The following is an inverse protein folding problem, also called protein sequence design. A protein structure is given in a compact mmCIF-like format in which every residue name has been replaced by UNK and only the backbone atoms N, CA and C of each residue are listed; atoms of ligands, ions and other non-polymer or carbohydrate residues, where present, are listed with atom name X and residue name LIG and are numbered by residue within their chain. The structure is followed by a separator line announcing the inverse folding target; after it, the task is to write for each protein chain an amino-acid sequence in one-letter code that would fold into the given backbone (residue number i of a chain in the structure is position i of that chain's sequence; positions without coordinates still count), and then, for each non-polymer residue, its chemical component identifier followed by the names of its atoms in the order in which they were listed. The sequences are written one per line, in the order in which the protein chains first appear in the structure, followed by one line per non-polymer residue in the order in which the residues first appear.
data_IF_124629469892
#
_entry.id   IF_124629469892
#
_cell.length_a   1.000
_cell.length_b   1.000
_cell.length_c   1.000
_cell.angle_alpha   90.00
_cell.angle_beta   90.00
_cell.angle_gamma   90.00
#
_symmetry.space_group_name_H-M   'P 1'
#
loop_
_entity.id
_entity.type
_entity.pdbx_description
1 polymer ?
#
# COMPACT_ATOMS: atom_id res chain seq x y z
N UNK A 1 -10.98 -15.49 -4.54
CA UNK A 1 -10.08 -16.83 -3.84
C UNK A 1 -8.87 -16.03 -3.57
N UNK A 2 -8.02 -15.90 -2.11
CA UNK A 2 -7.05 -15.71 -2.08
C UNK A 2 -6.17 -17.08 -2.25
N UNK A 3 -5.12 -16.61 -2.24
CA UNK A 3 -3.41 -17.60 -2.15
C UNK A 3 -2.85 -16.71 -1.79
N UNK A 4 -1.89 -17.24 -0.53
CA UNK A 4 -0.85 -17.27 0.59
C UNK A 4 0.19 -18.48 -0.26
N UNK A 5 0.98 -17.37 -1.18
CA UNK A 5 2.27 -18.21 -2.34
C UNK A 5 3.47 -18.44 -1.34
N UNK A 6 3.45 -17.43 -0.72
CA UNK A 6 5.09 -17.39 0.29
C UNK A 6 4.41 -17.46 1.60
N UNK A 7 4.86 -18.43 2.61
CA UNK A 7 4.37 -18.93 3.83
C UNK A 7 4.73 -17.73 4.83
N UNK A 8 3.63 -17.29 5.67
CA UNK A 8 3.68 -15.97 6.07
C UNK A 8 4.94 -15.55 6.51
N UNK A 9 5.74 -14.44 6.13
CA UNK A 9 7.66 -14.65 6.42
C UNK A 9 7.28 -14.14 7.94
N UNK A 10 8.07 -15.45 8.37
CA UNK A 10 7.96 -15.72 9.94
C UNK A 10 9.08 -14.75 10.74
N UNK A 11 9.97 -14.45 9.78
CA UNK A 11 11.53 -13.52 10.31
C UNK A 11 11.55 -12.64 9.06
N UNK A 12 10.42 -11.67 9.46
CA UNK A 12 11.17 -10.02 8.29
C UNK A 12 11.33 -10.04 6.67
N UNK A 13 11.28 -10.95 6.12
CA UNK A 13 10.98 -10.88 4.60
C UNK A 13 9.49 -10.21 4.34
N UNK A 14 9.72 -10.25 2.86
CA UNK A 14 8.32 -9.54 2.08
C UNK A 14 7.38 -10.41 2.47
N UNK A 15 5.94 -10.05 2.87
CA UNK A 15 4.51 -10.46 2.49
C UNK A 15 3.69 -10.06 1.27
N UNK A 16 3.22 -10.59 0.38
CA UNK A 16 2.44 -10.63 -0.48
C UNK A 16 1.33 -11.38 -0.23
N UNK A 17 -0.11 -10.51 -0.95
CA UNK A 17 -1.26 -11.72 -1.18
C UNK A 17 -1.87 -10.71 -2.06
N UNK A 18 -2.12 -11.94 -3.39
CA UNK A 18 -2.82 -11.69 -4.25
C UNK A 18 -4.54 -11.99 -4.03
N UNK A 19 -5.49 -10.54 -4.77
CA UNK A 19 -6.80 -10.64 -4.29
C UNK A 19 -7.43 -10.40 -5.92
N UNK A 20 -8.54 -11.16 -5.92
CA UNK A 20 -9.00 -11.69 -7.33
C UNK A 20 -10.60 -11.72 -7.01
N UNK A 21 -11.26 -10.91 -7.37
CA UNK A 21 -13.19 -10.86 -6.99
C UNK A 21 -13.45 -10.30 -8.69
N UNK A 22 -14.81 -10.59 -8.95
CA UNK A 22 -15.59 -10.31 -10.15
C UNK A 22 -16.40 -11.89 -10.01
N UNK A 23 -17.28 -11.87 -11.08
CA UNK A 23 -18.85 -12.91 -10.97
C UNK A 23 -17.85 -14.48 -11.63
N UNK A 24 -17.02 -14.69 -12.28
CA UNK A 24 -16.12 -15.78 -12.48
C UNK A 24 -14.70 -15.32 -12.57
N UNK A 25 -13.79 -16.06 -11.05
CA UNK A 25 -12.65 -16.22 -10.89
C UNK A 25 -12.28 -17.30 -11.44
N UNK A 26 -11.25 -17.67 -12.14
CA UNK A 26 -10.64 -18.83 -13.01
C UNK A 26 -9.58 -19.37 -12.14
N UNK A 27 -8.28 -18.35 -12.02
CA UNK A 27 -7.61 -18.59 -11.12
C UNK A 27 -7.20 -17.32 -9.97
N UNK A 28 -6.45 -17.72 -8.84
CA UNK A 28 -6.04 -17.12 -7.52
C UNK A 28 -5.05 -16.22 -7.84
N UNK A 29 -4.30 -16.85 -9.05
CA UNK A 29 -2.59 -16.15 -8.69
C UNK A 29 -3.15 -14.70 -9.96
N UNK A 30 -2.49 -13.59 -9.73
CA UNK A 30 -2.14 -12.48 -10.92
C UNK A 30 -1.10 -12.62 -11.16
N UNK A 31 -1.02 -12.95 -13.03
CA UNK A 31 -0.02 -12.46 -13.72
C UNK A 31 0.89 -11.19 -13.60
N UNK A 32 2.15 -11.07 -13.45
CA UNK A 32 3.14 -10.21 -13.88
C UNK A 32 2.89 -9.26 -15.02
N UNK A 33 2.79 -7.78 -14.77
CA UNK A 33 2.47 -6.70 -15.92
C UNK A 33 0.46 -6.67 -15.76
N UNK A 34 -0.31 -7.44 -15.16
CA UNK A 34 -1.77 -7.33 -14.90
C UNK A 34 -2.55 -7.23 -13.68
N UNK A 35 -2.02 -6.95 -13.02
CA UNK A 35 -2.64 -6.32 -11.79
C UNK A 35 -3.33 -5.02 -12.32
N UNK A 36 -4.71 -4.50 -11.82
CA UNK A 36 -5.20 -3.22 -12.01
C UNK A 36 -4.89 -2.53 -10.72
N UNK A 37 -4.13 -3.40 -9.54
CA UNK A 37 -4.21 -2.10 -8.32
C UNK A 37 -2.99 -2.88 -7.53
N UNK A 38 -2.43 -1.93 -7.14
CA UNK A 38 -1.22 -2.02 -5.83
C UNK A 38 -1.28 -1.63 -5.20
N UNK A 39 -1.49 -2.62 -3.81
CA UNK A 39 -1.78 -1.54 -2.52
C UNK A 39 -0.65 -1.97 -1.44
N UNK A 40 0.64 -1.11 -1.32
CA UNK A 40 1.95 -1.37 -0.34
C UNK A 40 2.11 -0.35 0.66
N UNK A 41 2.08 -1.32 2.01
CA UNK A 41 2.45 -0.31 3.29
C UNK A 41 3.84 0.59 3.33
N UNK A 42 4.36 0.56 2.43
CA UNK A 42 5.74 1.31 2.53
C UNK A 42 6.16 1.21 0.37
N UNK A 43 7.17 2.28 0.64
CA UNK A 43 7.62 2.62 -0.93
C UNK A 43 8.61 1.51 -1.44
N UNK A 44 9.91 1.10 -1.04
CA UNK A 44 10.58 0.45 -1.57
C UNK A 44 9.73 -1.32 -1.82
N UNK A 45 9.12 -1.89 -0.71
CA UNK A 45 7.95 -2.62 -1.12
C UNK A 45 7.49 -2.60 -2.28
N UNK A 46 6.41 -1.68 -2.47
CA UNK A 46 5.63 -1.31 -3.84
C UNK A 46 6.22 -1.02 -4.93
N UNK A 47 7.95 -0.62 -4.98
CA UNK A 47 8.77 -0.71 -6.12
C UNK A 47 9.48 -2.13 -6.36
N UNK A 48 9.55 -2.86 -5.39
CA UNK A 48 9.90 -4.60 -5.83
C UNK A 48 8.88 -4.83 -6.58
N UNK A 49 7.58 -4.69 -6.59
CA UNK A 49 6.05 -5.24 -6.77
C UNK A 49 5.11 -4.60 -8.20
N UNK A 50 5.94 -3.37 -8.55
CA UNK A 50 5.65 -2.28 -9.41
C UNK A 50 5.39 -3.18 -10.97
N UNK A 51 6.03 -4.03 -10.83
CA UNK A 51 5.91 -5.08 -12.26
C UNK A 51 5.12 -6.07 -12.40
N UNK A 52 4.09 -6.32 -11.18
CA UNK A 52 3.10 -6.76 -11.56
C UNK A 52 2.23 -6.21 -11.54
N UNK A 53 2.31 -4.97 -11.58
CA UNK A 53 0.93 -3.56 -12.55
C UNK A 53 0.54 -3.45 -13.63
N UNK A 54 -0.66 -3.42 -13.85
CA UNK A 54 -1.02 -3.29 -15.49
C UNK A 54 -0.54 -2.24 -16.08
N UNK A 55 -0.12 -1.63 -17.09
CA UNK A 55 0.84 -0.07 -17.69
C UNK A 55 -0.45 0.75 -17.22
N UNK A 56 -1.59 0.45 -16.99
CA UNK A 56 -2.80 0.88 -17.38
C UNK A 56 -3.05 0.88 -15.13
N UNK A 57 -2.76 0.11 -14.50
CA UNK A 57 -2.73 0.14 -13.01
C UNK A 57 -2.74 1.68 -12.11
N UNK A 58 -3.07 1.29 -11.08
CA UNK A 58 -2.89 2.38 -9.61
C UNK A 58 -2.40 1.75 -8.68
N UNK A 59 -0.98 2.36 -8.55
CA UNK A 59 -0.27 2.48 -6.96
C UNK A 59 -0.87 3.13 -6.55
N UNK A 60 -1.47 2.05 -5.00
CA UNK A 60 -1.49 3.20 -3.76
C UNK A 60 -0.57 2.56 -2.91
N UNK A 61 0.35 3.38 -2.38
CA UNK A 61 1.45 2.67 -1.76
C UNK A 61 1.39 4.21 -0.51
N UNK A 62 1.69 3.64 0.69
CA UNK A 62 1.71 4.38 1.93
C UNK A 62 3.21 4.84 1.90
N UNK A 63 3.14 6.21 2.05
CA UNK A 63 4.44 7.29 1.98
C UNK A 63 5.58 6.44 3.35
N UNK A 64 6.27 5.99 3.21
CA UNK A 64 6.49 4.98 4.75
C UNK A 64 7.93 4.79 3.87
N UNK A 65 9.03 4.63 4.77
CA UNK A 65 10.13 4.03 4.94
C UNK A 65 10.77 3.39 5.54
N UNK A 66 11.14 1.56 5.65
CA UNK A 66 11.62 1.55 6.83
C UNK A 66 12.96 0.39 6.39
N UNK A 67 13.61 1.29 6.68
CA UNK A 67 15.12 0.89 6.21
C UNK A 67 15.20 -0.84 7.18
N UNK A 68 15.85 -1.50 6.81
CA UNK A 68 16.67 -2.90 6.99
C UNK A 68 17.82 -1.93 8.41
N UNK A 69 17.95 -3.10 9.20
CA UNK A 69 19.28 -2.64 10.03
C UNK A 69 20.31 -2.38 9.63
N UNK A 70 20.33 -3.77 8.18
CA UNK A 70 21.45 -3.68 7.24
C UNK A 70 21.65 -2.54 6.30
N UNK A 71 20.73 -1.81 6.14
CA UNK A 71 20.73 -0.45 5.30
C UNK A 71 20.74 0.35 6.03
N UNK A 72 20.60 0.46 7.67
CA UNK A 72 21.24 1.60 8.62
C UNK A 72 22.45 1.34 8.59
N UNK A 73 23.31 0.11 8.73
CA UNK A 73 24.42 0.17 9.16
C UNK A 73 25.55 0.93 7.98
N UNK A 74 24.87 1.23 6.67
CA UNK A 74 25.72 1.34 5.36
C UNK A 74 26.24 2.48 5.72
N UNK A 75 27.51 2.72 5.48
CA UNK A 75 28.55 3.70 5.56
C UNK A 75 28.92 4.40 4.19
N UNK A 76 28.27 5.39 4.25
CA UNK A 76 28.93 6.27 2.72
C UNK A 76 30.34 6.49 2.41
N UNK A 77 30.87 6.19 3.77
CA UNK A 77 32.50 6.41 4.22
C UNK A 77 33.37 5.03 3.65
N UNK A 78 32.28 3.95 3.52
CA UNK A 78 33.06 2.38 3.48
C UNK A 78 32.15 1.47 2.55
N UNK A 79 31.67 1.70 1.17
CA UNK A 79 31.06 1.62 0.60
C UNK A 79 30.89 0.01 0.71
N UNK A 80 32.47 -0.89 0.80
CA UNK A 80 32.68 -1.87 0.71
C UNK A 80 32.15 -2.44 2.09
N UNK A 81 32.33 -2.05 3.47
CA UNK A 81 31.89 -2.20 4.58
C UNK A 81 30.19 -1.80 5.00
N UNK A 82 29.28 -2.76 4.46
CA UNK A 82 28.14 -2.49 4.94
C UNK A 82 27.03 -3.47 4.33
N UNK A 83 25.39 -3.59 4.70
CA UNK A 83 24.49 -3.84 3.68
C UNK A 83 24.57 -2.81 2.59
N UNK A 84 23.55 -3.14 1.19
CA UNK A 84 23.06 -1.84 0.71
C UNK A 84 22.46 -0.76 1.31
N UNK A 85 22.79 0.26 1.18
CA UNK A 85 21.98 1.43 1.30
C UNK A 85 20.76 1.27 1.06
N UNK A 86 19.42 2.23 1.74
CA UNK A 86 18.18 1.71 1.36
C UNK A 86 18.10 3.27 -0.02
N UNK A 87 17.47 2.90 -0.66
CA UNK A 87 17.52 3.60 -2.19
C UNK A 87 16.89 5.09 -1.32
N UNK A 88 16.74 6.06 -2.16
CA UNK A 88 16.35 7.59 -2.13
C UNK A 88 14.68 7.74 -2.32
N UNK A 89 14.25 8.09 -1.24
CA UNK A 89 12.93 8.23 -1.32
C UNK A 89 12.62 8.72 -3.11
N UNK A 90 13.16 9.93 -3.53
CA UNK A 90 13.13 10.22 -5.09
C UNK A 90 13.28 9.29 -5.95
N UNK A 91 14.26 8.60 -5.82
CA UNK A 91 14.34 7.47 -6.57
C UNK A 91 13.23 6.33 -6.88
N UNK A 92 13.04 6.07 -5.65
CA UNK A 92 11.80 4.90 -5.40
C UNK A 92 10.96 5.66 -6.05
N UNK A 93 10.01 6.99 -5.36
CA UNK A 93 9.18 7.20 -6.47
C UNK A 93 8.79 7.83 -7.32
N UNK A 94 10.22 8.07 -8.35
CA UNK A 94 10.42 7.93 -9.60
C UNK A 94 10.23 7.04 -10.48
N UNK A 95 10.76 5.95 -9.72
CA UNK A 95 10.35 4.59 -10.34
C UNK A 95 8.64 3.84 -10.49
N UNK A 96 8.70 4.10 -9.04
CA UNK A 96 6.70 4.29 -9.30
C UNK A 96 5.80 4.67 -10.20
N UNK A 97 6.51 5.99 -10.41
CA UNK A 97 5.28 7.38 -11.19
C UNK A 97 5.78 6.68 -13.19
N UNK A 98 6.86 6.25 -13.16
CA UNK A 98 6.95 5.84 -14.14
C UNK A 98 6.74 4.19 -14.63
N UNK A 99 6.32 3.26 -13.96
CA UNK A 99 5.73 1.58 -13.69
C UNK A 99 4.26 2.13 -13.51
N UNK A 100 4.02 3.03 -12.63
CA UNK A 100 2.48 2.90 -12.53
C UNK A 100 1.55 3.78 -13.63
N UNK A 101 0.17 3.23 -14.06
CA UNK A 101 -0.42 4.38 -14.79
C UNK A 101 -0.71 5.55 -14.09
N UNK A 102 -1.16 5.10 -12.98
CA UNK A 102 -1.32 6.01 -11.61
C UNK A 102 -0.77 5.75 -10.11
N UNK A 103 -0.42 6.94 -9.50
CA UNK A 103 1.06 6.60 -8.35
C UNK A 103 -0.11 7.53 -7.25
N UNK A 104 -0.85 6.80 -6.10
CA UNK A 104 -1.88 7.44 -5.40
C UNK A 104 -0.61 7.28 -3.45
N UNK A 105 0.30 8.52 -3.59
CA UNK A 105 1.33 8.13 -2.46
C UNK A 105 0.55 8.68 -1.03
N UNK A 106 0.33 7.96 -0.25
CA UNK A 106 -0.56 8.57 1.14
C UNK A 106 0.43 8.63 2.02
N UNK A 107 0.05 9.50 2.88
CA UNK A 107 0.83 9.34 4.42
C UNK A 107 0.43 8.81 5.66
N UNK A 108 -0.10 7.53 5.33
CA UNK A 108 -1.17 6.64 6.11
C UNK A 108 -0.73 6.76 7.42
N UNK A 109 0.59 6.37 7.87
CA UNK A 109 1.28 6.45 9.27
C UNK A 109 1.11 7.95 9.98
N UNK A 110 1.32 8.76 9.29
CA UNK A 110 1.56 9.81 9.80
C UNK A 110 -0.11 10.59 10.07
N UNK A 111 -1.17 10.13 9.38
CA UNK A 111 -2.61 10.55 9.49
C UNK A 111 -2.87 9.59 10.19
N UNK A 112 -2.34 8.29 10.64
CA UNK A 112 -3.21 7.13 11.93
C UNK A 112 -2.41 7.45 13.06
N UNK A 113 -1.23 8.36 13.26
CA UNK A 113 -0.34 8.93 14.29
C UNK A 113 -1.39 9.94 14.81
N UNK A 114 -2.23 10.92 13.50
CA UNK A 114 -2.88 11.78 14.52
C UNK A 114 -4.12 11.62 14.94
N UNK A 115 -4.28 10.63 13.94
CA UNK A 115 -6.08 9.72 15.14
C UNK A 115 -5.53 9.37 16.13
N UNK A 116 -4.36 8.98 16.77
CA UNK A 116 -3.83 8.67 17.91
C UNK A 116 -3.52 7.48 18.12
N UNK A 117 -3.38 6.31 17.10
CA UNK A 117 -3.31 5.17 16.71
C UNK A 117 -2.74 4.51 15.64
N UNK A 118 -1.33 4.44 15.56
CA UNK A 118 -0.75 4.25 14.48
C UNK A 118 -1.00 2.90 13.80
N UNK A 119 -1.68 1.75 14.68
CA UNK A 119 -1.94 0.76 13.70
C UNK A 119 -3.58 0.86 12.73
N UNK A 120 -4.05 2.10 13.07
CA UNK A 120 -5.22 2.34 11.94
C UNK A 120 -4.44 2.66 10.51
N UNK A 121 -3.13 2.77 10.68
CA UNK A 121 -2.37 3.35 8.98
C UNK A 121 -2.87 2.52 8.04
N UNK A 122 -3.00 1.04 8.01
CA UNK A 122 -3.91 0.21 7.26
C UNK A 122 -5.44 0.43 6.52
N UNK A 123 -6.15 1.12 7.39
CA UNK A 123 -7.97 1.37 6.89
C UNK A 123 -7.53 3.02 6.71
N UNK A 124 -6.74 3.97 7.08
CA UNK A 124 -6.64 4.70 6.42
C UNK A 124 -6.03 4.53 4.79
N UNK A 125 -5.14 3.41 4.54
CA UNK A 125 -4.68 3.24 3.46
C UNK A 125 -5.93 2.51 2.30
N UNK A 126 -6.81 1.75 3.18
CA UNK A 126 -8.10 1.39 2.50
C UNK A 126 -9.29 2.09 2.38
N UNK A 127 -8.77 3.05 2.95
CA UNK A 127 -9.82 4.55 2.90
C UNK A 127 -9.28 4.94 1.20
N UNK A 128 -7.84 5.28 0.89
CA UNK A 128 -7.82 5.87 0.21
C UNK A 128 -7.66 4.60 -0.96
N UNK A 129 -7.52 3.60 -1.43
CA UNK A 129 -8.28 2.65 -1.96
C UNK A 129 -8.94 2.69 -2.51
N UNK A 130 -10.55 2.86 -2.00
CA UNK A 130 -11.71 3.03 -1.86
C UNK A 130 -12.06 4.43 -3.05
N UNK A 131 -11.68 5.09 -3.03
CA UNK A 131 -11.84 6.22 -3.89
C UNK A 131 -11.30 6.08 -5.77
N UNK A 132 -10.37 4.70 -6.07
CA UNK A 132 -10.16 4.21 -7.56
C UNK A 132 -10.70 2.94 -7.48
N UNK A 133 -11.60 2.36 -6.60
CA UNK A 133 -12.44 0.71 -6.77
C UNK A 133 -13.73 1.14 -6.60
N UNK A 134 -14.06 0.25 -7.37
CA UNK A 134 -15.36 0.53 -7.85
C UNK A 134 -15.94 -0.26 -6.97
N UNK A 135 -15.92 -0.10 -5.66
CA UNK A 135 -16.68 -0.75 -4.56
C UNK A 135 -17.84 0.72 -4.10
N UNK A 136 -19.17 0.75 -4.00
CA UNK A 136 -19.54 1.24 -2.74
C UNK A 136 -19.24 1.57 -1.79
N UNK A 137 -18.99 2.80 -0.99
CA UNK A 137 -18.57 3.27 0.21
C UNK A 137 -19.18 2.58 1.61
N UNK A 138 -20.42 2.15 1.18
CA UNK A 138 -21.49 1.44 1.94
C UNK A 138 -20.75 -0.05 2.57
N UNK A 139 -20.52 -0.50 1.15
CA UNK A 139 -19.82 -2.21 1.46
C UNK A 139 -18.62 -1.91 2.32
N UNK A 140 -17.95 -0.70 2.15
CA UNK A 140 -16.72 -1.04 2.83
C UNK A 140 -17.09 -0.67 4.00
N UNK A 141 -17.78 0.36 4.39
CA UNK A 141 -18.54 0.50 6.00
C UNK A 141 -18.81 -0.93 6.91
N UNK A 142 -20.11 -1.31 6.23
CA UNK A 142 -20.35 -2.50 6.11
C UNK A 142 -19.19 -4.03 6.83
N UNK A 143 -18.45 -3.97 5.86
CA UNK A 143 -17.13 -4.78 5.98
C UNK A 143 -16.61 -4.34 7.35
N UNK A 144 -16.02 -2.71 7.74
CA UNK A 144 -15.20 -2.48 8.89
C UNK A 144 -16.39 -3.16 9.95
N UNK A 145 -17.72 -2.85 10.10
CA UNK A 145 -18.51 -3.24 11.17
C UNK A 145 -18.48 -4.83 11.49
N UNK A 146 -18.49 -5.60 10.48
CA UNK A 146 -18.11 -6.95 10.43
C UNK A 146 -16.60 -7.64 10.74
N UNK A 147 -15.09 -6.92 10.66
CA UNK A 147 -14.73 -6.78 10.91
C UNK A 147 -13.83 -6.74 11.79
N UNK A 148 -14.29 -5.39 12.63
CA UNK A 148 -13.36 -4.56 13.65
C UNK A 148 -14.25 -4.41 14.70
N UNK A 149 -13.61 -5.25 15.62
CA UNK A 149 -14.22 -5.03 17.40
C UNK A 149 -15.02 -3.85 17.70
N UNK A 150 -16.13 -4.00 17.84
CA UNK A 150 -16.59 -2.73 18.26
C UNK A 150 -15.69 -1.65 19.11
N UNK A 151 -15.00 -1.43 20.28
CA UNK A 151 -14.49 -1.28 21.23
C UNK A 151 -13.46 -0.45 20.29
N UNK A 152 -13.07 -0.73 18.74
CA UNK A 152 -12.53 -0.02 17.98
C UNK A 152 -12.63 0.64 16.42
N UNK A 153 -14.65 0.47 16.24
CA UNK A 153 -15.01 1.11 15.27
C UNK A 153 -14.61 2.29 15.05
N UNK A 154 -15.53 2.52 15.50
CA UNK A 154 -15.45 4.35 15.50
C UNK A 154 -13.77 4.58 14.68
N UNK A 155 -12.77 4.78 15.95
CA UNK A 155 -11.72 4.97 15.05
C UNK A 155 -10.86 4.23 13.99
N UNK A 156 -11.64 3.33 13.21
CA UNK A 156 -11.28 3.21 12.21
C UNK A 156 -11.99 3.22 11.08
N UNK A 157 -13.33 3.68 11.80
CA UNK A 157 -14.56 4.46 10.97
C UNK A 157 -13.42 5.46 9.92
N UNK A 158 -13.42 6.28 11.39
CA UNK A 158 -12.44 7.90 10.66
C UNK A 158 -11.23 7.41 10.31
N UNK A 159 -10.66 6.51 10.40
CA UNK A 159 -9.30 6.53 9.55
C UNK A 159 -9.72 6.08 8.72
N UNK A 160 -10.50 5.54 8.43
CA UNK A 160 -11.41 5.38 6.33
C UNK A 160 -11.45 6.02 5.79
N UNK A 161 -12.27 7.46 6.77
CA UNK A 161 -12.86 8.46 6.08
C UNK A 161 -11.67 9.36 5.48
N UNK A 162 -11.11 9.65 6.79
CA UNK A 162 -9.13 10.58 6.26
C UNK A 162 -8.78 9.70 5.43
N UNK A 163 -8.82 8.48 5.38
CA UNK A 163 -7.90 7.87 3.87
C UNK A 163 -8.50 8.03 2.87
N UNK A 164 -9.81 8.29 2.84
CA UNK A 164 -10.72 8.64 1.43
C UNK A 164 -10.62 10.09 0.80
N UNK A 165 -10.78 10.66 2.03
CA UNK A 165 -10.08 12.66 1.59
C UNK A 165 -8.63 12.83 1.33
N UNK A 166 -7.93 12.02 2.00
CA UNK A 166 -6.42 11.71 1.01
C UNK A 166 -6.20 11.10 -0.20
N UNK A 167 -6.79 10.19 -0.91
CA UNK A 167 -7.21 9.29 -1.55
C UNK A 167 -8.05 10.58 -2.35
N UNK A 168 -9.06 11.24 -2.66
CA UNK A 168 -9.59 12.37 -3.57
C UNK A 168 -8.38 13.36 -3.62
N UNK A 169 -7.93 14.19 -2.50
CA UNK A 169 -7.20 15.15 -3.03
C UNK A 169 -6.06 14.92 -3.79
N UNK A 170 -5.46 13.58 -3.66
CA UNK A 170 -4.45 13.30 -4.80
C UNK A 170 -4.98 12.81 -6.01
N UNK A 171 -5.85 12.71 -6.31
CA UNK A 171 -6.82 12.45 -7.65
C UNK A 171 -6.51 13.68 -8.43
N UNK A 172 -6.94 14.57 -7.40
CA UNK A 172 -7.32 16.38 -8.00
C UNK A 172 -6.17 16.78 -8.66
N UNK A 173 -4.99 16.37 -8.11
CA UNK A 173 -3.71 17.01 -8.38
C UNK A 173 -3.02 16.10 -9.31
N UNK A 174 -3.50 15.03 -9.33
CA UNK A 174 -2.87 14.07 -10.74
C UNK A 174 -3.70 14.89 -12.30
N UNK A 175 -4.55 15.33 -12.54
CA UNK A 175 -4.89 16.23 -13.77
C UNK A 175 -4.50 17.13 -14.27
N UNK A 176 -3.86 17.77 -13.21
CA UNK A 176 -2.84 19.41 -13.71
C UNK A 176 -1.60 19.08 -14.14
#
# INVERSE_FOLDING_TARGET
KKTDAHGMSQRGGSVVSHVRFGERVLSPVIPTGSADFLLALERLEAARWVGHLAPAGTAVVSDEAIPTLAALSASPRRPDRGGPAYPSLDAITGLLAERAGRLLLVPAGRLATELGNHRVANVVLLGALSTVLDIPVEAWQTALEARVPPRFLDLNQRAFAVGREAGQQRESRGEE
#
